data_IF_638312280024
#
_entry.id   IF_638312280024
#
_cell.length_a   1.000
_cell.length_b   1.000
_cell.length_c   1.000
_cell.angle_alpha   90.00
_cell.angle_beta   90.00
_cell.angle_gamma   90.00
#
_symmetry.space_group_name_H-M   'P 1'
#
loop_
_entity.id
_entity.type
_entity.pdbx_description
1 polymer ?
#
# COMPACT_ATOMS: atom_id res chain seq x y z
N UNK A 1 2.13 5.73 -35.12
CA UNK A 1 2.56 4.08 -35.22
C UNK A 1 3.60 4.22 -34.20
N UNK A 2 3.61 3.98 -32.58
CA UNK A 2 4.99 4.30 -31.68
C UNK A 2 5.16 3.19 -31.46
N UNK A 3 6.29 2.55 -31.43
CA UNK A 3 7.31 1.39 -31.25
C UNK A 3 6.79 1.55 -29.68
N UNK A 4 5.92 0.26 -29.11
CA UNK A 4 5.91 0.00 -28.09
C UNK A 4 7.27 -0.75 -27.31
N UNK A 5 8.49 -0.63 -26.97
CA UNK A 5 9.03 -1.08 -26.25
C UNK A 5 8.67 -2.16 -25.26
N UNK A 6 8.56 -3.19 -25.70
CA UNK A 6 8.22 -4.41 -24.64
C UNK A 6 9.62 -4.69 -23.81
N UNK A 7 9.86 -4.38 -23.07
CA UNK A 7 10.51 -4.90 -21.50
C UNK A 7 10.29 -6.14 -21.29
N UNK A 8 10.91 -7.14 -22.11
CA UNK A 8 11.00 -8.40 -21.30
C UNK A 8 12.33 -8.74 -20.30
N UNK A 9 11.60 -9.11 -19.07
CA UNK A 9 12.64 -9.47 -18.20
C UNK A 9 12.40 -11.37 -18.79
N UNK A 10 13.80 -11.34 -18.77
CA UNK A 10 14.16 -12.93 -19.38
C UNK A 10 13.74 -13.80 -18.13
N UNK A 11 13.24 -13.43 -16.62
CA UNK A 11 12.28 -14.84 -16.12
C UNK A 11 10.64 -14.37 -15.97
N UNK A 12 10.46 -13.49 -16.78
CA UNK A 12 8.92 -13.64 -16.57
C UNK A 12 8.40 -13.85 -17.92
N UNK A 13 7.76 -15.45 -18.18
CA UNK A 13 6.95 -15.71 -19.10
C UNK A 13 6.02 -14.54 -19.31
N UNK A 14 5.37 -13.64 -19.43
CA UNK A 14 4.19 -13.10 -19.60
C UNK A 14 4.56 -11.74 -20.17
N UNK A 15 3.69 -11.25 -21.27
CA UNK A 15 4.54 -10.00 -21.85
C UNK A 15 3.81 -8.41 -21.51
N UNK A 16 4.54 -8.15 -20.69
CA UNK A 16 4.43 -6.53 -19.98
C UNK A 16 3.91 -5.69 -20.84
N UNK A 17 3.00 -5.25 -20.97
CA UNK A 17 2.82 -4.09 -21.39
C UNK A 17 2.91 -2.59 -20.95
N UNK A 18 3.21 -2.30 -19.35
CA UNK A 18 3.93 -1.16 -19.09
C UNK A 18 5.01 -1.69 -17.68
N UNK A 19 5.03 -0.14 -17.22
CA UNK A 19 6.14 -0.33 -16.61
C UNK A 19 5.08 0.01 -15.31
N UNK A 20 4.49 -1.36 -14.70
CA UNK A 20 4.13 -0.92 -13.40
C UNK A 20 4.41 0.33 -12.41
N UNK A 21 3.73 1.25 -11.92
CA UNK A 21 3.90 1.91 -10.69
C UNK A 21 3.21 1.66 -9.40
N UNK A 22 3.07 0.89 -8.16
CA UNK A 22 2.65 0.91 -7.22
C UNK A 22 2.76 1.98 -6.28
N UNK A 23 1.36 2.69 -6.18
CA UNK A 23 1.19 3.59 -5.10
C UNK A 23 0.84 3.24 -4.13
N UNK A 24 1.50 3.37 -3.18
CA UNK A 24 1.11 2.65 -1.72
C UNK A 24 0.56 3.99 -0.74
N UNK A 25 -0.51 3.56 -0.62
CA UNK A 25 -1.27 4.90 0.55
C UNK A 25 -1.03 4.66 2.36
N UNK A 26 0.30 4.98 2.88
CA UNK A 26 0.43 4.87 4.18
C UNK A 26 0.22 5.69 4.89
N UNK A 27 -0.08 5.05 6.10
CA UNK A 27 -0.54 5.67 7.28
C UNK A 27 -1.25 4.99 8.39
N UNK A 28 -1.40 5.18 9.95
CA UNK A 28 -1.91 4.20 10.57
C UNK A 28 -3.49 4.55 10.61
N UNK A 29 -4.25 3.64 10.98
CA UNK A 29 -5.55 2.87 11.07
C UNK A 29 -6.38 4.46 11.51
N UNK A 30 -7.19 4.57 9.90
CA UNK A 30 -8.04 6.03 10.28
C UNK A 30 -7.84 7.47 9.78
N UNK A 31 -6.51 7.38 8.92
CA UNK A 31 -6.09 8.00 8.70
C UNK A 31 -6.71 8.72 7.02
N UNK A 32 -7.73 7.71 6.80
CA UNK A 32 -8.81 7.92 5.65
C UNK A 32 -8.09 7.62 4.23
N UNK A 33 -7.69 6.75 4.15
CA UNK A 33 -6.75 5.74 3.16
C UNK A 33 -7.34 5.80 1.99
N UNK A 34 -8.73 5.20 2.08
CA UNK A 34 -9.92 4.80 1.30
C UNK A 34 -9.94 5.74 0.49
N UNK A 35 -10.45 6.80 1.22
CA UNK A 35 -10.70 8.11 0.13
C UNK A 35 -9.42 8.94 -0.37
N UNK A 36 -8.02 8.96 0.07
CA UNK A 36 -6.70 8.93 -0.85
C UNK A 36 -6.77 7.88 -2.43
N UNK A 37 -7.09 6.71 -1.68
CA UNK A 37 -7.08 5.44 -3.19
C UNK A 37 -8.13 6.21 -3.95
N UNK A 38 -9.55 6.37 -3.60
CA UNK A 38 -10.92 6.52 -4.66
C UNK A 38 -10.12 8.02 -5.38
N UNK A 39 -9.66 8.95 -4.51
CA UNK A 39 -9.41 10.62 -5.19
C UNK A 39 -8.71 10.01 -6.53
N UNK A 40 -7.27 9.00 -6.09
CA UNK A 40 -5.93 8.90 -6.89
C UNK A 40 -6.06 8.20 -8.22
N UNK A 41 -6.96 7.00 -7.85
CA UNK A 41 -7.95 6.23 -9.05
C UNK A 41 -8.77 7.12 -9.78
N UNK A 42 -10.05 7.97 -9.48
CA UNK A 42 -10.81 8.37 -10.08
C UNK A 42 -9.97 9.43 -11.18
N UNK A 43 -8.91 10.52 -10.61
CA UNK A 43 -8.18 11.16 -11.55
C UNK A 43 -7.16 10.34 -12.58
N UNK A 44 -6.86 9.25 -11.92
CA UNK A 44 -5.57 8.51 -13.07
C UNK A 44 -6.39 8.14 -14.11
N UNK A 45 -7.83 7.71 -14.07
CA UNK A 45 -9.13 7.57 -15.05
C UNK A 45 -9.59 8.58 -15.95
N UNK A 46 -9.75 9.55 -15.29
CA UNK A 46 -9.94 11.37 -16.03
C UNK A 46 -8.65 11.43 -16.65
N UNK A 47 -7.19 11.36 -15.96
CA UNK A 47 -5.99 11.49 -16.97
C UNK A 47 -5.89 10.28 -18.24
N UNK A 48 -6.77 9.46 -18.31
CA UNK A 48 -6.94 8.32 -19.76
C UNK A 48 -5.73 7.45 -19.01
N UNK A 49 -5.14 7.16 -17.79
CA UNK A 49 -4.12 5.81 -17.11
C UNK A 49 -4.91 4.88 -17.48
N UNK A 50 -4.60 3.32 -17.10
CA UNK A 50 -5.12 2.69 -16.91
C UNK A 50 -4.28 2.17 -15.56
N UNK A 51 -5.42 2.09 -14.60
CA UNK A 51 -5.24 1.74 -13.16
C UNK A 51 -6.17 0.94 -12.53
N UNK A 52 -5.70 0.39 -11.45
CA UNK A 52 -6.60 -0.51 -10.67
C UNK A 52 -6.25 -0.58 -9.19
N UNK A 53 -7.14 -0.29 -8.37
CA UNK A 53 -7.05 -0.46 -7.00
C UNK A 53 -7.01 -1.94 -6.38
N UNK A 54 -5.60 -2.28 -5.46
CA UNK A 54 -5.74 -3.25 -4.77
C UNK A 54 -5.75 -3.29 -3.23
N UNK A 55 -7.09 -4.14 -3.03
CA UNK A 55 -7.40 -3.85 -1.35
C UNK A 55 -6.14 -4.28 -0.67
N UNK A 56 -6.55 -4.09 0.54
CA UNK A 56 -5.48 -4.36 1.77
C UNK A 56 -5.95 -5.90 2.11
N UNK A 57 -5.04 -6.73 2.21
CA UNK A 57 -5.21 -8.13 2.44
C UNK A 57 -5.77 -7.95 4.29
N UNK A 58 -4.68 -7.49 4.71
CA UNK A 58 -5.09 -7.80 6.54
C UNK A 58 -6.71 -6.91 6.99
N UNK A 59 -6.90 -5.91 6.08
CA UNK A 59 -8.29 -5.11 6.34
C UNK A 59 -9.12 -6.51 5.69
N UNK A 60 -9.40 -7.06 4.90
CA UNK A 60 -10.54 -8.44 4.55
C UNK A 60 -10.45 -9.41 6.13
N UNK A 61 -9.34 -9.72 6.46
CA UNK A 61 -9.04 -10.18 7.87
C UNK A 61 -9.98 -9.86 8.90
N UNK A 62 -10.02 -8.42 9.24
CA UNK A 62 -10.35 -7.88 9.81
C UNK A 62 -11.84 -7.80 9.86
N UNK A 63 -12.63 -7.73 8.66
CA UNK A 63 -13.72 -7.68 8.25
C UNK A 63 -13.97 -8.97 8.74
N UNK A 64 -13.71 -10.44 7.97
CA UNK A 64 -14.00 -11.02 8.38
C UNK A 64 -13.89 -12.16 9.85
N UNK A 65 -13.53 -11.01 10.79
CA UNK A 65 -13.28 -11.58 11.92
C UNK A 65 -11.69 -12.75 12.17
N UNK A 66 -10.98 -12.61 11.60
CA UNK A 66 -10.53 -13.56 11.44
C UNK A 66 -9.01 -13.54 12.16
N UNK A 67 -8.82 -12.98 13.53
CA UNK A 67 -7.86 -13.01 13.78
C UNK A 67 -6.57 -13.89 13.86
N UNK A 68 -6.64 -15.03 13.49
CA UNK A 68 -5.65 -15.94 13.43
C UNK A 68 -4.85 -15.91 12.35
N UNK A 69 -5.77 -15.60 11.46
CA UNK A 69 -5.06 -15.11 9.93
C UNK A 69 -4.62 -13.96 9.88
N UNK A 70 -4.87 -12.92 10.85
CA UNK A 70 -3.67 -11.83 11.13
C UNK A 70 -2.67 -12.07 12.15
N UNK A 71 -2.18 -13.52 12.26
CA UNK A 71 -1.39 -13.40 13.81
C UNK A 71 -0.20 -14.49 12.22
N UNK A 72 -0.63 -14.67 10.81
CA UNK A 72 0.23 -14.94 10.10
C UNK A 72 0.86 -13.93 9.18
N UNK A 73 1.63 -13.22 9.38
CA UNK A 73 2.01 -12.15 8.32
C UNK A 73 2.59 -12.63 7.10
N UNK A 74 3.49 -13.54 7.21
CA UNK A 74 4.46 -14.14 6.29
C UNK A 74 2.68 -14.12 4.75
N UNK A 75 1.62 -15.03 5.38
CA UNK A 75 0.42 -15.12 4.72
C UNK A 75 -0.08 -13.65 3.86
N UNK A 76 -0.44 -13.13 4.93
CA UNK A 76 -0.66 -11.42 4.29
C UNK A 76 0.24 -11.04 3.40
N UNK A 77 1.05 -10.81 3.71
CA UNK A 77 2.31 -10.36 3.13
C UNK A 77 2.50 -11.26 1.42
N UNK A 78 2.45 -12.59 1.71
CA UNK A 78 2.40 -13.47 0.11
C UNK A 78 1.31 -13.10 -0.42
N UNK A 79 -0.01 -13.03 0.29
CA UNK A 79 -0.95 -13.03 -0.21
C UNK A 79 -1.07 -11.20 -1.31
N UNK A 80 -0.52 -10.25 -0.41
CA UNK A 80 -0.55 -9.05 -1.06
C UNK A 80 0.24 -8.89 -2.17
N UNK A 81 1.33 -9.44 -2.39
CA UNK A 81 2.14 -9.54 -3.24
C UNK A 81 2.11 -10.25 -4.41
N UNK A 82 1.30 -11.23 -4.52
CA UNK A 82 0.37 -12.20 -5.23
C UNK A 82 -0.71 -11.31 -6.08
N UNK A 83 -0.76 -10.43 -5.26
CA UNK A 83 -2.33 -9.76 -6.15
C UNK A 83 -1.81 -8.72 -6.81
N UNK A 84 -0.21 -8.19 -6.37
CA UNK A 84 0.52 -7.10 -7.25
C UNK A 84 1.07 -7.38 -7.96
N UNK A 85 1.41 -8.74 -8.33
CA UNK A 85 2.62 -9.67 -9.35
C UNK A 85 0.95 -10.10 -10.25
N UNK A 86 0.35 -10.34 -10.13
CA UNK A 86 -0.99 -10.94 -11.05
C UNK A 86 -1.12 -9.51 -12.10
N UNK A 87 -1.06 -7.87 -11.53
CA UNK A 87 -1.47 -7.32 -12.47
C UNK A 87 -0.38 -6.24 -12.88
N UNK A 88 0.84 -6.68 -12.56
CA UNK A 88 2.21 -6.34 -12.96
C UNK A 88 1.94 -6.80 -14.29
N UNK A 89 3.25 -5.52 -14.93
CA UNK A 89 3.26 -5.37 -16.23
C UNK A 89 1.42 -5.12 -17.29
N UNK A 90 0.36 -5.18 -16.62
CA UNK A 90 -1.05 -4.59 -17.47
C UNK A 90 -1.72 -3.44 -17.12
N UNK A 91 -1.24 -2.87 -16.57
CA UNK A 91 -1.83 -1.56 -15.66
C UNK A 91 -0.85 -0.45 -15.92
N UNK A 92 -0.77 0.81 -16.10
CA UNK A 92 0.19 1.83 -15.64
C UNK A 92 0.58 1.78 -13.83
N UNK A 93 -0.64 1.81 -13.20
CA UNK A 93 -0.81 2.23 -12.02
C UNK A 93 -1.68 1.01 -11.05
N UNK A 94 -1.23 0.65 -10.13
CA UNK A 94 -1.57 0.14 -8.89
C UNK A 94 -1.63 0.84 -8.00
N UNK A 95 -2.93 0.98 -7.14
CA UNK A 95 -3.04 1.97 -6.09
C UNK A 95 -3.70 1.09 -4.88
N UNK A 96 -2.86 0.90 -3.72
CA UNK A 96 -3.12 0.20 -2.68
C UNK A 96 -2.83 0.87 -0.75
N UNK A 97 -4.24 0.84 -0.22
CA UNK A 97 -3.87 1.09 1.17
C UNK A 97 -3.65 0.18 1.83
N UNK A 98 -2.00 0.88 2.49
CA UNK A 98 -1.09 0.04 3.12
C UNK A 98 -0.19 -0.82 2.11
N UNK A 99 -0.09 -1.81 1.91
CA UNK A 99 0.94 -2.97 0.75
C UNK A 99 2.12 -3.43 1.33
N UNK A 100 2.75 -4.07 0.70
CA UNK A 100 3.92 -4.68 1.11
C UNK A 100 4.89 -3.45 2.18
N UNK A 101 5.25 -2.10 2.15
CA UNK A 101 5.74 -1.41 3.05
C UNK A 101 5.12 -1.47 4.45
N UNK A 102 3.37 -1.53 4.94
CA UNK A 102 2.53 -1.78 5.78
C UNK A 102 2.90 -3.10 6.33
N UNK A 103 2.78 -3.85 5.74
CA UNK A 103 3.25 -5.32 5.97
C UNK A 103 4.51 -5.34 6.46
N UNK A 104 5.51 -4.78 6.06
CA UNK A 104 6.94 -5.16 6.82
C UNK A 104 6.52 -4.12 8.33
N UNK A 105 5.98 -3.25 8.61
CA UNK A 105 5.84 -2.93 9.67
C UNK A 105 5.37 -3.71 10.36
N UNK A 106 3.81 -4.07 10.47
CA UNK A 106 3.27 -5.06 11.31
C UNK A 106 3.95 -6.22 11.43
N UNK A 107 4.86 -6.90 10.62
CA UNK A 107 5.75 -8.30 10.46
C UNK A 107 6.43 -7.92 11.75
N UNK A 108 7.17 -6.95 11.91
CA UNK A 108 8.13 -6.54 13.77
C UNK A 108 6.96 -6.09 14.84
N UNK A 109 5.66 -5.32 14.45
CA UNK A 109 5.25 -4.71 15.34
C UNK A 109 3.82 -5.88 15.89
N UNK A 110 3.31 -6.45 15.32
CA UNK A 110 1.95 -7.40 15.52
C UNK A 110 2.32 -8.80 16.47
N UNK A 111 1.83 -7.94 17.69
CA UNK A 111 1.93 -8.61 18.85
C UNK A 111 1.98 -9.95 19.06
N UNK A 112 1.61 -10.81 18.20
CA UNK A 112 0.90 -12.33 17.94
C UNK A 112 1.50 -12.70 17.10
N UNK A 113 2.76 -12.31 15.97
CA UNK A 113 2.98 -12.52 14.85
C UNK A 113 3.69 -13.94 15.62
N UNK A 114 2.97 -15.33 14.70
CA UNK A 114 3.28 -16.38 14.76
C UNK A 114 4.68 -16.91 13.59
N UNK A 115 4.94 -15.82 13.02
CA UNK A 115 5.75 -16.27 11.79
C UNK A 115 7.62 -16.15 12.51
N UNK A 116 8.59 -16.32 11.47
CA UNK A 116 9.71 -15.92 11.54
C UNK A 116 10.07 -14.35 11.20
N UNK A 117 10.16 -13.59 11.77
CA UNK A 117 9.84 -11.98 11.78
C UNK A 117 11.50 -11.59 10.72
N UNK A 118 12.63 -12.26 11.20
CA UNK A 118 13.65 -11.97 10.45
C UNK A 118 13.36 -12.15 8.95
N UNK A 119 13.04 -13.77 9.01
CA UNK A 119 12.79 -14.44 7.12
C UNK A 119 11.63 -14.00 6.55
N UNK A 120 10.97 -13.43 7.22
CA UNK A 120 9.83 -12.73 6.54
C UNK A 120 9.79 -11.65 6.47
N UNK A 121 10.83 -10.74 7.02
CA UNK A 121 10.97 -9.15 6.36
C UNK A 121 11.84 -9.21 5.51
N UNK A 122 12.78 -10.31 5.41
CA UNK A 122 13.85 -10.08 4.50
C UNK A 122 13.44 -10.22 3.28
N UNK A 123 11.86 -11.52 3.20
CA UNK A 123 11.16 -11.28 1.62
C UNK A 123 10.31 -10.40 1.27
N UNK A 124 9.75 -9.81 2.24
CA UNK A 124 9.04 -8.12 2.23
C UNK A 124 10.17 -7.41 1.16
N UNK A 125 10.88 -7.34 1.73
CA UNK A 125 12.35 -6.60 1.36
C UNK A 125 12.32 -7.11 -0.43
N UNK A 126 12.56 -8.03 -0.65
CA UNK A 126 12.93 -8.68 -1.63
C UNK A 126 11.54 -8.41 -3.14
N UNK A 127 10.63 -8.44 -1.88
CA UNK A 127 9.19 -8.44 -2.99
C UNK A 127 9.10 -7.29 -3.32
N UNK A 128 9.60 -5.73 -2.41
CA UNK A 128 9.94 -4.29 -2.58
C UNK A 128 10.10 -4.10 -3.49
N UNK A 129 11.10 -4.64 -3.54
CA UNK A 129 12.50 -4.34 -4.56
C UNK A 129 12.06 -4.59 -6.15
N UNK A 130 10.95 -5.18 -6.18
CA UNK A 130 10.38 -6.15 -7.66
C UNK A 130 9.33 -4.64 -8.26
N UNK A 131 9.22 -3.52 -7.74
CA UNK A 131 8.22 -3.03 -7.95
C UNK A 131 9.11 -1.33 -7.87
N UNK A 132 7.91 -0.70 -8.50
CA UNK A 132 8.62 0.87 -9.00
C UNK A 132 7.29 1.53 -7.85
N UNK A 133 7.84 1.95 -6.78
CA UNK A 133 6.98 2.36 -5.44
C UNK A 133 6.89 4.27 -5.89
N UNK A 134 5.81 4.34 -5.32
CA UNK A 134 4.93 5.89 -5.21
C UNK A 134 4.53 5.71 -3.95
N UNK A 135 5.03 6.16 -2.63
CA UNK A 135 4.91 5.97 -1.59
C UNK A 135 3.98 7.20 -1.09
N UNK A 136 2.86 7.58 -0.45
CA UNK A 136 2.67 8.63 0.09
C UNK A 136 2.28 8.28 1.60
N UNK A 137 2.26 9.24 2.01
CA UNK A 137 1.27 9.25 3.63
C UNK A 137 0.41 9.93 4.02
N UNK A 138 -0.86 9.43 3.92
CA UNK A 138 -1.85 10.35 4.27
C UNK A 138 -1.83 10.68 5.73
N UNK A 139 -2.07 11.97 5.55
CA UNK A 139 -1.90 13.03 7.28
C UNK A 139 -3.34 12.41 7.97
N UNK A 140 -3.30 12.25 9.03
CA UNK A 140 -5.02 12.06 9.82
C UNK A 140 -5.64 13.52 9.96
N UNK A 141 -6.33 13.45 9.19
CA UNK A 141 -7.55 14.63 9.71
C UNK A 141 -8.40 14.47 11.57
N UNK A 142 -7.68 15.70 11.89
CA UNK A 142 -8.16 16.05 13.50
C UNK A 142 -9.37 16.35 13.57
N UNK A 143 -10.19 16.52 12.79
CA UNK A 143 -11.34 17.30 12.73
C UNK A 143 -12.49 16.43 12.32
N UNK A 144 -11.81 15.34 11.96
CA UNK A 144 -12.91 14.04 12.10
C UNK A 144 -13.09 12.92 13.32
N UNK A 145 -14.10 12.64 13.60
CA UNK A 145 -14.10 11.48 14.74
C UNK A 145 -13.55 10.72 13.91
N UNK A 146 -13.01 9.73 14.85
CA UNK A 146 -12.24 8.71 14.94
C UNK A 146 -13.48 7.43 14.31
N UNK A 147 -13.20 6.87 13.42
CA UNK A 147 -14.79 5.62 13.08
C UNK A 147 -13.55 4.07 13.68
N UNK A 148 -14.20 3.41 14.33
CA UNK A 148 -13.56 2.26 14.78
C UNK A 148 -13.72 1.08 13.69
N UNK A 149 -15.05 1.05 13.11
CA UNK A 149 -15.52 0.26 12.40
C UNK A 149 -14.20 -0.41 11.22
N UNK A 150 -13.82 -1.50 11.35
CA UNK A 150 -12.80 -2.48 10.38
C UNK A 150 -11.50 -1.98 11.01
N UNK A 151 -10.98 -2.03 12.21
CA UNK A 151 -9.92 -1.47 12.56
C UNK A 151 -10.01 -2.26 14.14
N UNK A 152 -8.85 -2.34 15.08
CA UNK A 152 -8.82 -3.43 15.90
C UNK A 152 -8.38 -2.54 16.56
N UNK A 153 -7.50 -1.28 16.56
CA UNK A 153 -7.05 -0.38 17.55
C UNK A 153 -8.46 0.90 17.56
N UNK A 154 -8.36 1.36 18.99
CA UNK A 154 -8.67 2.41 19.71
C UNK A 154 -8.33 3.93 18.62
N UNK A 155 -8.68 5.13 19.00
CA UNK A 155 -8.43 5.91 18.28
C UNK A 155 -6.76 6.69 18.97
N UNK A 156 -6.29 6.51 20.20
CA UNK A 156 -5.10 6.61 20.85
C UNK A 156 -3.73 6.16 20.29
N UNK A 157 -4.44 4.75 20.21
CA UNK A 157 -3.69 3.43 19.53
C UNK A 157 -3.11 4.21 18.21
N UNK A 158 -4.20 4.01 17.60
CA UNK A 158 -4.08 4.65 16.31
C UNK A 158 -3.29 6.23 16.32
N UNK A 159 -3.37 6.77 17.06
CA UNK A 159 -2.38 7.79 16.70
C UNK A 159 -0.63 7.81 17.13
N UNK A 160 -0.49 7.01 18.00
CA UNK A 160 0.76 6.67 18.68
C UNK A 160 0.97 5.63 16.99
N UNK A 161 0.02 4.59 16.11
CA UNK A 161 1.01 3.95 15.04
C UNK A 161 1.34 4.80 14.05
N UNK A 162 0.35 6.10 13.92
CA UNK A 162 1.26 7.17 13.22
C UNK A 162 2.42 7.67 13.17
N UNK A 163 2.66 7.80 14.57
CA UNK A 163 4.16 8.20 14.64
C UNK A 163 5.16 7.19 14.37
N UNK A 164 5.12 5.95 15.38
CA UNK A 164 5.76 4.71 15.09
C UNK A 164 5.75 4.10 13.53
N UNK A 165 4.66 4.50 12.86
CA UNK A 165 4.92 3.96 11.01
C UNK A 165 6.14 4.74 10.59
N UNK A 166 5.72 6.51 11.21
CA UNK A 166 6.85 7.47 10.17
C UNK A 166 8.05 7.18 10.74
N UNK A 167 8.57 6.85 12.14
CA UNK A 167 10.28 6.70 12.78
C UNK A 167 10.56 5.32 11.85
N UNK A 168 9.48 4.23 11.89
CA UNK A 168 9.97 2.55 11.20
C UNK A 168 10.34 3.07 9.56
N UNK A 169 9.58 3.87 8.88
CA UNK A 169 9.56 3.76 7.47
C UNK A 169 10.87 4.77 7.29
N UNK A 170 11.52 5.45 8.41
CA UNK A 170 12.88 6.28 7.83
C UNK A 170 13.95 5.63 8.37
N UNK A 171 14.03 4.38 9.49
CA UNK A 171 14.66 3.21 9.48
C UNK A 171 14.70 2.56 8.73
N UNK A 172 13.70 2.12 8.04
CA UNK A 172 13.76 1.41 6.51
C UNK A 172 14.03 1.89 4.86
N UNK A 173 14.25 3.25 5.46
CA UNK A 173 14.75 3.87 4.00
C UNK A 173 13.61 4.29 3.28
N UNK A 174 12.57 4.05 3.47
CA UNK A 174 10.84 4.23 2.80
C UNK A 174 10.79 5.77 2.94
N UNK A 175 11.07 6.18 1.78
CA UNK A 175 10.72 7.27 1.57
C UNK A 175 9.41 7.63 0.89
N UNK A 176 8.67 8.77 1.22
CA UNK A 176 6.88 9.05 0.93
C UNK A 176 6.83 10.60 0.76
N UNK A 177 5.91 10.80 -0.19
CA UNK A 177 5.41 12.47 0.23
C UNK A 177 4.38 12.53 1.24
N UNK A 178 4.68 13.19 2.23
CA UNK A 178 3.38 13.81 3.13
C UNK A 178 2.11 14.42 2.46
N UNK A 179 0.99 13.92 2.55
CA UNK A 179 -0.27 14.47 1.77
C UNK A 179 -1.58 14.68 2.96
N UNK A 180 -1.60 15.88 2.69
CA UNK A 180 -3.23 16.32 3.53
C UNK A 180 -4.17 15.73 3.19
N UNK A 181 -5.18 15.72 4.40
CA UNK A 181 -6.49 15.10 4.14
C UNK A 181 -7.47 16.10 3.42
N UNK A 182 -6.92 16.90 2.28
CA UNK A 182 -7.76 17.19 1.35
C UNK A 182 -8.43 16.79 -0.14
N UNK A 183 -9.30 16.54 -0.79
CA UNK A 183 -9.66 16.16 -1.55
C UNK A 183 -8.86 16.56 -3.03
N UNK A 184 -8.85 18.06 -3.03
CA UNK A 184 -8.11 18.62 -3.89
C UNK A 184 -7.11 18.60 -4.01
N UNK A 185 -5.98 19.07 -3.14
CA UNK A 185 -4.86 18.54 -3.04
C UNK A 185 -3.81 17.18 -3.37
N UNK A 186 -5.31 15.94 -3.19
CA UNK A 186 -5.10 14.89 -3.31
C UNK A 186 -4.89 14.50 -4.43
N UNK A 187 -6.42 15.20 -5.49
CA UNK A 187 -6.17 15.35 -7.00
C UNK A 187 -5.48 16.19 -7.90
N UNK A 188 -4.95 17.14 -7.13
CA UNK A 188 -3.90 18.43 -7.81
C UNK A 188 -2.51 17.06 -7.64
N UNK A 189 -2.22 16.48 -6.52
CA UNK A 189 -1.05 15.78 -6.54
C UNK A 189 -1.02 14.36 -7.73
N UNK A 190 -2.15 13.67 -7.54
CA UNK A 190 -2.22 12.38 -8.46
C UNK A 190 -2.53 13.25 -10.14
N UNK A 191 -2.54 14.58 -10.18
CA UNK A 191 -2.15 15.26 -11.71
C UNK A 191 -0.97 15.44 -12.41
N UNK A 192 -0.18 15.24 -11.28
CA UNK A 192 1.63 15.05 -11.63
C UNK A 192 2.20 13.99 -12.05
N UNK A 193 1.84 12.87 -11.79
CA UNK A 193 2.16 11.87 -11.98
C UNK A 193 1.75 11.77 -13.43
N UNK A 194 2.84 10.96 -14.00
CA UNK A 194 3.65 10.18 -15.14
C UNK A 194 2.49 9.73 -16.20
#
# INVERSE_FOLDING_TARGET
MSTRVIYVDPSETRMRRYATKVINILGGPGCDKSLYASAIVLKLHLLGKTVEWVPEVAKAHVWAGDTEGLRNQWGLAQQQYRMLVCLDGQVQYLVTEGGLPQLLYYNEKYPDNICDVAKTKAQIHAWIKRFEHINIFAQRDTDKPYVQAGRLQDEQRAREIDLEMRTFYSSEGIKYTLLPPDHRAILEWAGTLP
#
